data_IF_453066869043
#
_entry.id   IF_453066869043
#
_cell.length_a   1.000
_cell.length_b   1.000
_cell.length_c   1.000
_cell.angle_alpha   90.00
_cell.angle_beta   90.00
_cell.angle_gamma   90.00
#
_symmetry.space_group_name_H-M   'P 1'
#
loop_
_entity.id
_entity.type
_entity.pdbx_description
1 polymer ?
#
# COMPACT_ATOMS: atom_id res chain seq x y z
N UNK A 1 -57.47 -14.92 0.47
CA UNK A 1 -57.81 -16.20 0.85
C UNK A 1 -56.27 -16.67 1.03
N UNK A 2 -55.31 -16.87 1.57
CA UNK A 2 -55.41 -17.30 2.80
C UNK A 2 -53.92 -16.64 3.44
N UNK A 3 -54.20 -15.87 4.55
CA UNK A 3 -53.07 -15.28 5.44
C UNK A 3 -52.39 -16.28 6.22
N UNK A 4 -51.50 -16.30 6.48
CA UNK A 4 -50.58 -17.31 7.43
C UNK A 4 -49.95 -16.72 8.71
N UNK A 5 -50.34 -16.38 9.60
CA UNK A 5 -49.83 -15.75 10.77
C UNK A 5 -49.18 -17.04 11.27
N UNK A 6 -48.00 -16.45 11.73
CA UNK A 6 -47.18 -17.66 12.38
C UNK A 6 -46.39 -16.59 13.16
N UNK A 7 -46.72 -16.29 14.85
CA UNK A 7 -46.68 -15.84 16.13
C UNK A 7 -45.61 -17.12 16.83
N UNK A 8 -44.48 -16.50 16.62
CA UNK A 8 -43.07 -17.15 17.68
C UNK A 8 -43.51 -16.38 19.00
N UNK A 9 -43.41 -17.77 20.35
CA UNK A 9 -43.00 -17.17 21.44
C UNK A 9 -42.07 -16.71 21.73
N UNK A 10 -42.65 -15.51 22.89
CA UNK A 10 -41.83 -14.60 23.46
C UNK A 10 -40.96 -15.24 24.66
N UNK A 11 -39.66 -15.33 24.52
CA UNK A 11 -38.72 -15.99 25.37
C UNK A 11 -38.68 -15.01 26.77
N UNK A 12 -39.30 -15.04 27.69
CA UNK A 12 -39.12 -13.92 28.49
C UNK A 12 -37.99 -14.76 29.62
N UNK A 13 -36.53 -14.29 29.51
CA UNK A 13 -35.55 -14.48 30.49
C UNK A 13 -35.32 -13.37 31.45
N UNK A 14 -35.62 -14.24 32.86
CA UNK A 14 -35.25 -14.18 33.70
C UNK A 14 -34.17 -13.04 33.68
N UNK A 15 -35.39 -12.16 34.99
CA UNK A 15 -34.59 -11.07 35.94
C UNK A 15 -33.34 -11.60 37.05
N UNK A 16 -32.80 -12.08 36.52
CA UNK A 16 -31.42 -11.91 37.95
C UNK A 16 -30.74 -10.65 37.89
N UNK A 17 -31.58 -9.51 38.74
CA UNK A 17 -30.81 -8.59 38.82
C UNK A 17 -30.03 -8.57 40.35
N UNK A 18 -28.53 -9.41 39.86
CA UNK A 18 -27.69 -9.16 40.86
C UNK A 18 -27.22 -7.74 40.54
N UNK A 19 -27.33 -6.85 41.45
CA UNK A 19 -26.70 -5.39 41.40
C UNK A 19 -25.44 -5.53 41.68
N UNK A 20 -24.60 -5.91 41.00
CA UNK A 20 -23.26 -5.57 40.70
C UNK A 20 -23.31 -4.55 41.08
N UNK A 21 -22.65 -4.20 42.39
CA UNK A 21 -22.38 -2.74 42.93
C UNK A 21 -20.93 -2.47 42.07
N UNK A 22 -20.94 -1.79 41.11
CA UNK A 22 -20.34 -0.85 39.84
C UNK A 22 -19.62 -0.45 40.99
N UNK A 23 -18.39 -0.62 41.05
CA UNK A 23 -16.83 -0.70 42.04
C UNK A 23 -17.07 0.81 41.83
N UNK A 24 -17.45 1.21 43.54
CA UNK A 24 -17.02 2.96 43.26
C UNK A 24 -15.96 3.69 42.67
N UNK A 25 -16.31 4.07 41.63
CA UNK A 25 -15.11 4.66 40.72
C UNK A 25 -14.46 5.61 41.74
N UNK A 26 -12.93 5.31 41.69
CA UNK A 26 -12.11 5.58 42.87
C UNK A 26 -11.74 7.36 42.25
N UNK A 27 -12.77 7.87 41.53
CA UNK A 27 -12.21 9.56 41.12
C UNK A 27 -13.87 10.22 41.92
N UNK A 28 -13.41 10.51 43.16
CA UNK A 28 -14.18 11.29 43.97
C UNK A 28 -14.52 12.72 44.15
N UNK A 29 -13.36 13.14 43.20
CA UNK A 29 -12.82 14.69 43.01
C UNK A 29 -13.52 14.86 41.78
N UNK A 30 -13.96 13.85 40.81
CA UNK A 30 -14.44 14.22 39.26
C UNK A 30 -13.57 14.82 38.52
N UNK A 31 -12.24 14.90 38.83
CA UNK A 31 -10.76 15.67 37.93
C UNK A 31 -10.77 14.70 37.05
N UNK A 32 -11.33 14.47 35.91
CA UNK A 32 -10.89 13.58 34.65
C UNK A 32 -9.13 14.32 34.79
N UNK A 33 -8.27 13.38 34.36
CA UNK A 33 -6.76 13.32 34.11
C UNK A 33 -6.19 13.85 32.91
N UNK A 34 -7.68 13.70 31.80
CA UNK A 34 -7.30 13.94 30.92
C UNK A 34 -8.24 15.16 29.81
N UNK A 35 -8.12 16.51 30.84
CA UNK A 35 -8.93 17.28 29.85
C UNK A 35 -8.34 18.49 28.72
N UNK A 36 -6.59 18.18 29.15
CA UNK A 36 -6.24 18.54 27.72
C UNK A 36 -5.86 17.24 26.44
N UNK A 37 -6.52 16.41 26.50
CA UNK A 37 -6.77 15.54 25.50
C UNK A 37 -7.71 15.86 24.86
N UNK A 38 -7.82 15.77 23.23
CA UNK A 38 -8.49 15.33 21.97
C UNK A 38 -9.42 14.40 22.66
N UNK A 39 -10.62 14.94 21.82
CA UNK A 39 -11.70 13.50 22.08
C UNK A 39 -11.20 12.38 21.12
N UNK A 40 -11.88 11.46 21.26
CA UNK A 40 -11.43 9.82 20.33
C UNK A 40 -11.82 10.40 19.09
N UNK A 41 -12.82 10.65 18.66
CA UNK A 41 -13.07 10.78 16.90
C UNK A 41 -12.82 12.53 16.37
N UNK A 42 -11.56 13.14 17.24
CA UNK A 42 -11.25 14.28 16.91
C UNK A 42 -11.10 14.25 15.41
N UNK A 43 -12.02 15.31 14.35
CA UNK A 43 -11.73 14.90 12.96
C UNK A 43 -10.46 15.47 12.32
N UNK A 44 -9.40 16.86 13.16
CA UNK A 44 -8.13 17.64 13.08
C UNK A 44 -7.53 16.65 13.69
N UNK A 45 -7.16 15.67 14.44
CA UNK A 45 -6.24 14.55 14.84
C UNK A 45 -6.34 13.45 13.32
N UNK A 46 -7.20 13.35 13.54
CA UNK A 46 -7.61 12.21 12.21
C UNK A 46 -6.57 12.82 11.04
N UNK A 47 -6.94 13.78 10.48
CA UNK A 47 -6.31 14.81 9.25
C UNK A 47 -5.04 14.66 9.31
N UNK A 48 -4.54 14.98 10.66
CA UNK A 48 -2.77 15.33 10.82
C UNK A 48 -2.32 13.66 10.66
N UNK A 49 -3.21 13.03 11.70
CA UNK A 49 -2.42 11.32 11.22
C UNK A 49 -2.36 10.67 9.87
N UNK A 50 -3.72 11.28 8.98
CA UNK A 50 -3.42 10.77 7.27
C UNK A 50 -2.11 11.85 6.92
N UNK A 51 -1.88 13.31 6.97
CA UNK A 51 -1.17 13.78 6.40
C UNK A 51 0.64 13.04 6.61
N UNK A 52 0.28 13.08 8.36
CA UNK A 52 1.77 11.87 8.34
C UNK A 52 1.97 10.85 7.90
N UNK A 53 1.06 10.33 7.77
CA UNK A 53 0.72 8.79 6.92
C UNK A 53 1.56 8.95 5.33
N UNK A 54 0.97 10.10 5.00
CA UNK A 54 1.26 10.21 3.53
C UNK A 54 2.89 10.66 3.51
N UNK A 55 3.19 11.23 4.59
CA UNK A 55 5.12 11.38 4.50
C UNK A 55 5.74 10.67 4.63
N UNK A 56 4.93 9.02 5.05
CA UNK A 56 5.90 7.81 5.40
C UNK A 56 6.15 7.85 6.88
N UNK A 57 5.74 8.47 7.47
CA UNK A 57 6.14 8.80 9.08
C UNK A 57 4.98 8.12 10.03
N UNK A 58 5.38 6.66 10.54
CA UNK A 58 4.54 5.78 10.88
C UNK A 58 5.02 5.21 12.08
N UNK A 59 5.84 5.63 13.10
CA UNK A 59 6.29 5.50 14.52
C UNK A 59 5.60 6.33 15.08
N UNK A 60 4.22 5.56 16.35
CA UNK A 60 3.99 6.45 17.23
C UNK A 60 4.62 7.11 18.28
N UNK A 61 5.97 7.02 18.76
CA UNK A 61 6.77 7.87 19.33
C UNK A 61 7.14 9.20 18.65
N UNK A 62 7.48 8.75 17.12
CA UNK A 62 7.78 10.34 16.57
C UNK A 62 6.45 10.96 16.37
N UNK A 63 5.53 10.50 15.98
CA UNK A 63 4.28 10.81 15.68
C UNK A 63 3.85 11.83 17.00
N UNK A 64 3.89 11.38 17.87
CA UNK A 64 3.33 12.03 19.25
C UNK A 64 4.35 13.35 19.76
N UNK A 65 5.80 13.57 19.44
CA UNK A 65 6.37 14.44 19.27
C UNK A 65 6.34 15.45 18.35
N UNK A 66 6.00 15.35 17.24
CA UNK A 66 5.80 16.00 16.11
C UNK A 66 4.01 17.01 15.93
N UNK A 67 3.52 15.66 17.00
CA UNK A 67 1.77 16.48 17.10
C UNK A 67 1.79 17.45 18.40
N UNK A 68 2.78 17.20 19.13
CA UNK A 68 3.43 18.15 20.27
C UNK A 68 3.63 19.33 19.58
N UNK A 69 4.81 18.91 19.24
CA UNK A 69 5.55 20.35 18.62
C UNK A 69 5.14 21.41 17.36
N UNK A 70 4.41 20.72 16.50
CA UNK A 70 3.83 21.70 15.40
C UNK A 70 2.31 22.13 15.72
N UNK A 71 1.72 21.09 15.99
CA UNK A 71 0.30 21.70 16.68
C UNK A 71 -0.03 21.74 18.28
N UNK A 72 0.66 21.96 19.11
CA UNK A 72 0.01 21.32 20.60
C UNK A 72 -0.89 20.19 21.10
N UNK A 73 -0.75 19.71 20.28
CA UNK A 73 -2.05 18.14 20.54
C UNK A 73 -1.06 17.36 21.39
N UNK A 74 -1.59 17.31 22.78
CA UNK A 74 -0.88 15.99 23.77
C UNK A 74 -1.79 14.75 23.26
N UNK A 75 -0.96 13.74 22.60
CA UNK A 75 -1.25 12.40 22.61
C UNK A 75 -0.46 11.66 22.90
N UNK A 76 -0.87 10.93 23.82
CA UNK A 76 0.22 9.39 23.94
C UNK A 76 0.29 8.75 23.01
N UNK A 77 1.48 7.87 22.70
CA UNK A 77 1.66 7.01 21.85
C UNK A 77 1.19 5.72 21.55
N UNK A 78 0.36 5.19 22.65
CA UNK A 78 -0.86 3.92 22.69
C UNK A 78 -2.15 4.66 22.20
N UNK A 79 -2.43 5.72 22.44
CA UNK A 79 -3.57 6.32 21.70
C UNK A 79 -3.35 6.50 20.34
N UNK A 80 -2.12 7.45 19.79
CA UNK A 80 -2.15 7.59 18.24
C UNK A 80 -2.01 5.82 17.49
N UNK A 81 -1.75 4.95 18.27
CA UNK A 81 -1.79 3.35 17.13
C UNK A 81 -3.24 3.07 17.63
N UNK A 82 -4.02 2.75 18.74
CA UNK A 82 -5.45 2.82 18.30
C UNK A 82 -5.91 3.65 17.34
N UNK A 83 -5.89 5.06 17.27
CA UNK A 83 -6.53 5.70 16.35
C UNK A 83 -6.29 5.42 14.99
N UNK A 84 -5.00 5.05 14.60
CA UNK A 84 -4.38 5.21 13.15
C UNK A 84 -4.99 3.50 12.95
N UNK A 85 -4.85 2.23 13.68
CA UNK A 85 -5.63 1.11 13.68
C UNK A 85 -7.72 1.44 13.37
N UNK A 86 -8.01 2.24 13.76
CA UNK A 86 -9.66 2.82 13.63
C UNK A 86 -9.51 3.36 12.17
N UNK A 87 -8.66 4.43 11.64
CA UNK A 87 -8.24 5.06 10.46
C UNK A 87 -7.84 3.72 9.30
N UNK A 88 -7.59 2.45 9.59
CA UNK A 88 -7.18 2.52 8.49
C UNK A 88 -5.49 2.43 8.31
N UNK A 89 -4.68 2.90 8.93
CA UNK A 89 -3.28 3.95 8.60
C UNK A 89 -2.37 2.51 8.95
N UNK A 90 -2.52 1.48 8.46
CA UNK A 90 -1.75 -0.01 8.84
C UNK A 90 -0.46 0.09 8.53
N UNK A 91 0.42 -0.29 8.32
CA UNK A 91 2.00 -0.97 8.22
C UNK A 91 2.39 -1.43 6.95
N UNK A 92 3.19 -1.57 6.84
CA UNK A 92 3.57 -2.61 5.57
C UNK A 92 3.28 -4.09 5.45
N UNK A 93 3.88 -4.63 6.63
CA UNK A 93 3.26 -6.32 6.86
C UNK A 93 1.27 -6.35 7.00
N UNK A 94 0.89 -5.96 7.92
CA UNK A 94 -0.94 -6.06 7.48
C UNK A 94 -0.98 -5.66 6.18
N UNK A 95 -1.02 -4.24 5.60
CA UNK A 95 -1.42 -4.13 4.10
C UNK A 95 -1.38 -5.15 3.44
N UNK A 96 0.19 -5.64 3.57
CA UNK A 96 0.74 -6.79 2.35
C UNK A 96 -0.23 -8.05 2.25
N UNK A 97 -1.06 -8.23 3.53
CA UNK A 97 -1.64 -9.63 3.68
C UNK A 97 -2.71 -9.31 3.85
N UNK A 98 -3.63 -8.11 3.70
CA UNK A 98 -4.79 -7.60 3.63
C UNK A 98 -5.31 -7.79 2.13
N UNK A 99 -4.28 -6.65 1.39
CA UNK A 99 -4.19 -6.58 -0.25
C UNK A 99 -4.17 -7.79 -1.19
N UNK A 100 -5.37 -8.59 -2.00
CA UNK A 100 -5.38 -9.62 -2.88
C UNK A 100 -4.48 -9.73 -3.53
N UNK A 101 -3.80 -10.42 -3.23
CA UNK A 101 -2.51 -11.29 -4.68
C UNK A 101 -2.56 -10.38 -6.15
N UNK A 102 -3.23 -10.43 -6.89
CA UNK A 102 -3.86 -9.32 -8.36
C UNK A 102 -3.82 -7.76 -7.88
N UNK A 103 -4.39 -7.17 -6.65
CA UNK A 103 -4.15 -5.68 -6.43
C UNK A 103 -2.59 -5.47 -6.07
N UNK A 104 -1.94 -5.90 -5.42
CA UNK A 104 -0.15 -6.20 -4.95
C UNK A 104 0.84 -6.19 -6.21
N UNK A 105 -0.04 -7.54 -7.27
CA UNK A 105 1.18 -7.70 -8.52
C UNK A 105 0.49 -6.71 -9.59
N UNK A 106 -0.77 -6.02 -9.79
CA UNK A 106 -0.92 -5.06 -10.09
C UNK A 106 0.36 -3.34 -9.99
N UNK A 107 0.23 -2.72 -8.89
CA UNK A 107 0.46 -2.17 -8.20
C UNK A 107 1.99 -2.11 -8.83
N UNK A 108 2.62 -3.11 -8.30
CA UNK A 108 4.37 -3.20 -8.73
C UNK A 108 4.22 -3.53 -10.07
N UNK A 109 3.27 -3.88 -11.16
CA UNK A 109 3.92 -3.95 -12.87
C UNK A 109 3.72 -2.51 -12.85
N UNK A 110 2.15 -1.37 -12.46
CA UNK A 110 2.27 0.20 -12.58
C UNK A 110 3.59 0.84 -12.57
N UNK A 111 4.34 0.19 -11.60
CA UNK A 111 5.69 0.88 -11.06
C UNK A 111 6.97 0.50 -12.14
N UNK A 112 6.51 -1.04 -12.43
CA UNK A 112 7.85 -1.06 -13.40
C UNK A 112 7.37 -0.77 -14.76
N UNK A 113 5.97 -0.32 -15.23
CA UNK A 113 5.67 -0.12 -16.46
C UNK A 113 6.29 1.50 -16.67
N UNK A 114 6.30 2.16 -15.29
CA UNK A 114 7.21 3.41 -15.25
C UNK A 114 8.35 3.72 -15.43
N UNK A 115 9.25 2.52 -15.67
CA UNK A 115 10.73 2.38 -15.57
C UNK A 115 11.47 1.35 -16.42
N UNK A 116 10.95 1.70 -18.07
CA UNK A 116 11.51 1.17 -18.97
C UNK A 116 12.47 0.81 -19.14
N UNK A 117 13.91 1.38 -18.08
CA UNK A 117 15.24 1.23 -18.15
C UNK A 117 15.52 0.06 -17.16
N UNK A 118 14.15 -0.02 -16.44
CA UNK A 118 14.85 -1.21 -15.00
C UNK A 118 15.37 -1.08 -14.09
N UNK A 119 16.15 0.12 -13.68
CA UNK A 119 16.93 0.90 -13.19
C UNK A 119 16.02 0.68 -10.88
N UNK A 120 14.62 1.17 -11.06
CA UNK A 120 14.04 0.94 -9.64
C UNK A 120 14.35 -0.22 -9.07
N UNK A 121 15.25 -0.38 -8.15
CA UNK A 121 15.08 -1.87 -7.22
C UNK A 121 13.82 -1.71 -6.00
N UNK A 122 13.60 -2.89 -5.58
CA UNK A 122 12.47 -3.04 -4.68
C UNK A 122 12.17 -1.99 -3.58
N UNK A 123 13.02 -1.00 -3.12
CA UNK A 123 13.01 -0.09 -2.00
C UNK A 123 12.23 1.04 -2.95
N UNK A 124 13.27 1.23 -4.08
CA UNK A 124 12.78 2.81 -5.06
C UNK A 124 10.95 2.67 -5.32
N UNK A 125 10.67 1.02 -5.88
CA UNK A 125 9.68 0.37 -6.62
C UNK A 125 8.69 0.93 -5.13
N UNK A 126 8.69 0.15 -4.10
CA UNK A 126 8.15 0.43 -2.41
C UNK A 126 7.27 1.96 -2.21
N UNK A 127 8.60 2.78 -2.42
CA UNK A 127 8.51 4.51 -1.65
C UNK A 127 7.88 5.00 -2.95
N UNK A 128 7.91 4.16 -4.27
CA UNK A 128 6.32 4.98 -5.31
C UNK A 128 5.43 4.59 -5.46
N UNK A 129 5.20 3.28 -5.39
CA UNK A 129 3.80 3.08 -4.95
C UNK A 129 3.16 3.88 -3.57
N UNK A 130 3.99 3.38 -2.42
CA UNK A 130 3.39 4.37 -1.29
C UNK A 130 3.28 5.75 -1.84
N UNK A 131 4.20 6.36 -2.29
CA UNK A 131 3.93 8.20 -2.97
C UNK A 131 2.56 8.47 -3.74
N UNK A 132 2.08 7.25 -4.60
CA UNK A 132 1.31 7.49 -5.67
C UNK A 132 -0.28 7.28 -5.40
N UNK A 133 -0.21 5.83 -4.17
CA UNK A 133 -1.50 5.45 -3.70
C UNK A 133 -1.71 5.06 -2.06
N UNK A 134 -1.12 5.77 -0.97
CA UNK A 134 -0.50 5.49 -0.10
C UNK A 134 -0.15 4.31 0.75
N UNK A 135 -0.49 3.37 -0.28
CA UNK A 135 -0.39 1.67 -0.15
C UNK A 135 1.01 1.54 0.55
N UNK A 136 1.11 0.41 1.99
CA UNK A 136 2.56 0.33 2.14
C UNK A 136 2.83 -1.49 1.70
N UNK A 137 3.69 -1.65 0.87
CA UNK A 137 3.62 -2.96 0.49
C UNK A 137 5.07 -3.66 1.27
N UNK A 138 5.03 -4.73 1.58
CA UNK A 138 6.79 -5.10 1.93
C UNK A 138 7.92 -5.12 0.73
N UNK A 139 8.82 -4.55 1.39
CA UNK A 139 9.86 -4.55 0.61
C UNK A 139 10.22 -6.29 -0.19
N UNK A 140 10.11 -7.32 0.99
CA UNK A 140 10.25 -8.18 0.49
C UNK A 140 9.37 -9.50 -0.92
N UNK A 141 8.01 -8.75 -0.46
CA UNK A 141 6.99 -8.79 -1.31
C UNK A 141 7.37 -8.70 -2.54
N UNK A 142 7.51 -7.47 -2.91
CA UNK A 142 8.53 -6.80 -3.81
C UNK A 142 9.25 -7.05 -4.88
N UNK A 143 10.16 -7.01 -3.80
CA UNK A 143 11.54 -7.90 -4.62
C UNK A 143 11.08 -9.71 -5.39
N UNK A 144 10.09 -10.41 -4.59
CA UNK A 144 9.89 -11.70 -4.98
C UNK A 144 9.04 -11.76 -6.29
N UNK A 145 8.11 -10.44 -5.91
CA UNK A 145 7.15 -10.44 -7.75
C UNK A 145 8.39 -9.74 -8.15
N UNK A 146 8.98 -8.78 -8.48
CA UNK A 146 9.42 -8.45 -9.48
C UNK A 146 10.68 -9.26 -10.18
N UNK A 147 11.10 -10.08 -9.21
CA UNK A 147 12.30 -11.44 -9.67
C UNK A 147 11.40 -12.48 -10.47
N UNK A 148 10.25 -12.39 -10.58
CA UNK A 148 8.92 -13.42 -11.29
C UNK A 148 8.39 -13.03 -12.17
N UNK A 149 8.37 -11.49 -12.63
CA UNK A 149 8.02 -10.66 -13.43
C UNK A 149 8.72 -9.98 -14.47
N UNK A 150 10.37 -9.65 -14.11
CA UNK A 150 11.23 -9.64 -15.33
C UNK A 150 12.91 -10.25 -13.77
N UNK A 151 12.89 -11.04 -14.53
CA UNK A 151 13.90 -12.31 -13.70
C UNK A 151 15.17 -11.72 -14.66
N UNK A 152 15.26 -10.90 -16.15
CA UNK A 152 16.22 -10.52 -16.70
C UNK A 152 16.73 -9.38 -16.13
N UNK A 153 15.91 -8.03 -15.61
CA UNK A 153 15.97 -6.69 -14.88
C UNK A 153 16.63 -6.82 -14.08
N UNK A 154 16.31 -8.07 -13.31
CA UNK A 154 16.39 -8.38 -11.42
C UNK A 154 17.71 -8.85 -11.83
N UNK A 155 18.30 -9.80 -12.59
CA UNK A 155 19.84 -9.92 -12.31
C UNK A 155 20.79 -9.13 -12.32
N UNK A 156 20.00 -8.12 -14.03
CA UNK A 156 20.83 -7.14 -14.09
C UNK A 156 21.02 -6.12 -13.31
N UNK A 157 20.35 -5.41 -11.87
CA UNK A 157 20.01 -4.82 -11.20
C UNK A 157 20.84 -5.77 -9.58
N UNK A 158 21.35 -6.71 -9.67
CA UNK A 158 21.91 -7.93 -8.54
C UNK A 158 22.86 -7.08 -8.26
N UNK A 159 23.75 -7.74 -6.87
CA UNK A 159 24.69 -7.22 -5.69
C UNK A 159 25.78 -7.11 -6.75
N UNK A 160 25.87 -7.49 -7.40
CA UNK A 160 27.19 -7.64 -8.54
C UNK A 160 27.09 -5.77 -8.85
N UNK A 161 26.53 -5.54 -9.50
CA UNK A 161 26.41 -3.93 -9.45
C UNK A 161 26.78 -3.03 -8.70
N UNK A 162 26.09 -3.55 -7.79
CA UNK A 162 26.36 -2.76 -6.36
C UNK A 162 28.07 -2.47 -5.72
N UNK A 163 28.12 -4.15 -6.04
CA UNK A 163 29.93 -3.93 -5.40
C UNK A 163 30.62 -3.30 -6.23
N UNK A 164 30.34 -3.75 -7.97
CA UNK A 164 31.28 -3.15 -8.92
C UNK A 164 31.51 -1.45 -8.55
N UNK A 165 30.15 -0.95 -8.27
CA UNK A 165 30.20 0.56 -8.57
C UNK A 165 30.81 1.20 -6.64
N UNK A 166 30.70 0.23 -5.84
CA UNK A 166 31.32 0.50 -4.93
C UNK A 166 32.76 0.75 -4.66
N UNK A 167 33.15 -0.30 -5.76
CA UNK A 167 34.63 -0.52 -6.12
C UNK A 167 35.00 0.46 -6.85
N UNK A 168 34.20 0.90 -7.79
CA UNK A 168 34.72 1.99 -8.66
C UNK A 168 34.66 3.16 -8.03
N UNK A 169 34.14 3.71 -6.88
CA UNK A 169 33.86 4.62 -6.07
C UNK A 169 34.83 4.73 -5.50
N UNK A 170 35.52 3.78 -4.38
CA UNK A 170 36.78 3.42 -3.83
C UNK A 170 38.29 4.23 -4.67
N UNK A 171 38.21 2.91 -5.99
CA UNK A 171 39.35 3.36 -6.78
C UNK A 171 39.17 4.97 -7.19
N UNK A 172 38.12 5.50 -7.55
CA UNK A 172 38.13 7.06 -7.70
C UNK A 172 38.91 8.10 -6.76
N UNK A 173 37.93 7.92 -4.88
CA UNK A 173 38.37 8.11 -3.93
C UNK A 173 39.96 7.82 -3.49
N UNK A 174 40.83 6.77 -4.05
CA UNK A 174 41.98 6.66 -3.86
C UNK A 174 42.44 7.11 -4.97
N UNK A 175 41.95 7.51 -6.05
CA UNK A 175 42.60 8.42 -6.77
C UNK A 175 42.50 9.78 -6.86
N UNK A 176 41.64 10.52 -6.40
CA UNK A 176 41.26 11.43 -6.11
C UNK A 176 42.05 12.22 -4.86
N UNK A 177 42.80 11.14 -4.11
CA UNK A 177 44.35 12.04 -3.70
C UNK A 177 44.00 12.20 -2.32
N UNK A 178 43.63 11.85 -1.30
CA UNK A 178 43.76 12.90 0.25
C UNK A 178 44.75 12.49 0.24
N UNK A 179 45.32 13.67 -0.01
CA UNK A 179 46.05 14.46 0.25
C UNK A 179 45.21 15.25 1.30
N UNK A 180 44.49 14.50 2.48
CA UNK A 180 43.94 15.44 3.66
C UNK A 180 45.06 15.96 4.17
N UNK A 181 44.71 16.98 4.18
CA UNK A 181 45.87 18.17 5.42
C UNK A 181 45.80 16.93 6.52
N UNK A 182 47.22 16.13 7.05
CA UNK A 182 48.02 16.26 8.31
C UNK A 182 47.24 16.99 9.08
N UNK A 183 46.61 17.61 9.89
CA UNK A 183 45.97 18.05 11.11
C UNK A 183 47.12 17.29 12.09
N UNK A 184 48.34 18.19 12.06
CA UNK A 184 49.78 18.03 13.21
C UNK A 184 48.71 18.95 14.73
N UNK A 185 48.20 18.10 14.96
CA UNK A 185 47.76 18.90 16.30
C UNK A 185 48.64 18.48 17.38
N UNK A 186 50.08 19.24 16.99
CA UNK A 186 51.20 19.31 17.27
C UNK A 186 50.82 20.83 18.66
N UNK A 187 50.60 19.91 19.69
CA UNK A 187 51.22 20.13 20.99
C UNK A 187 51.64 21.59 21.19
N UNK A 188 50.48 22.64 21.48
CA UNK A 188 51.48 24.05 22.84
C UNK A 188 50.08 23.93 23.61
N UNK A 189 50.49 24.20 24.79
CA UNK A 189 50.26 25.22 26.14
C UNK A 189 48.85 24.82 27.01
N UNK A 190 48.89 23.41 27.99
CA UNK A 190 49.60 24.08 29.44
C UNK A 190 49.50 25.39 29.28
N UNK A 191 48.00 25.58 30.28
CA UNK A 191 47.58 27.17 30.77
C UNK A 191 46.80 27.18 31.53
N UNK A 192 47.26 26.53 32.78
CA UNK A 192 45.90 26.86 34.26
C UNK A 192 45.27 27.94 34.32
N UNK A 193 44.18 28.09 34.27
CA UNK A 193 43.63 29.40 34.84
C UNK A 193 43.89 28.97 36.84
N UNK A 194 44.32 30.09 37.18
CA UNK A 194 44.24 30.02 38.44
C UNK A 194 43.03 29.71 39.23
N UNK A 195 43.15 28.79 40.21
CA UNK A 195 42.09 28.82 41.39
C UNK A 195 41.88 30.59 41.95
N UNK A 196 40.53 30.93 41.71
CA UNK A 196 39.71 32.02 42.65
C UNK A 196 38.85 31.85 43.58
N UNK A 197 39.46 31.66 44.59
CA UNK A 197 39.17 31.71 46.23
C UNK A 197 37.57 32.79 46.06
N UNK A 198 36.87 31.92 46.73
CA UNK A 198 35.79 32.74 46.80
C UNK A 198 36.01 32.27 48.62
N UNK A 199 35.12 33.44 49.14
CA UNK A 199 35.14 32.99 50.83
C UNK A 199 34.44 32.42 52.00
N UNK A 200 34.19 31.94 52.35
CA UNK A 200 33.02 31.60 53.28
C UNK A 200 32.57 32.78 53.94
N UNK A 201 30.58 32.78 53.78
CA UNK A 201 30.14 33.06 55.10
C UNK A 201 28.72 33.29 54.80
N UNK A 202 27.76 32.09 55.16
CA UNK A 202 26.58 31.84 55.98
C UNK A 202 25.60 33.09 55.99
N UNK A 203 24.38 32.62 55.05
CA UNK A 203 22.94 32.48 55.90
C UNK A 203 21.89 32.45 54.99
N UNK A 204 20.99 31.43 55.18
CA UNK A 204 19.63 31.58 55.15
C UNK A 204 18.73 32.20 53.94
N UNK A 205 18.31 31.37 52.79
CA UNK A 205 16.46 30.78 52.43
C UNK A 205 16.67 30.63 51.28
N UNK A 206 15.73 29.65 51.19
CA UNK A 206 14.86 28.36 50.13
C UNK A 206 15.25 29.03 48.98
N UNK A 207 15.63 27.65 48.29
CA UNK A 207 14.75 26.91 47.56
C UNK A 207 14.45 26.96 46.05
N UNK A 208 14.76 26.54 44.97
CA UNK A 208 14.80 25.52 44.42
C UNK A 208 13.63 25.44 43.11
N UNK A 209 14.27 25.67 41.66
CA UNK A 209 14.35 24.45 40.77
C UNK A 209 14.72 25.55 39.46
N UNK A 210 15.78 25.45 39.19
CA UNK A 210 15.85 25.61 37.61
C UNK A 210 16.60 24.31 36.82
N UNK A 211 16.11 24.19 35.70
CA UNK A 211 16.75 22.78 35.01
C UNK A 211 17.60 23.44 34.05
N UNK A 212 18.88 22.44 33.69
CA UNK A 212 20.39 23.45 32.84
C UNK A 212 19.82 22.79 30.90
N UNK A 213 20.30 23.59 30.51
CA UNK A 213 20.55 23.40 29.15
C UNK A 213 21.55 22.56 29.30
N UNK A 214 21.50 21.65 27.69
CA UNK A 214 22.23 21.05 27.52
C UNK A 214 22.55 21.45 26.19
N UNK A 215 24.04 21.19 25.77
CA UNK A 215 24.01 21.76 24.57
C UNK A 215 24.53 20.48 23.38
N UNK A 216 23.38 20.48 22.55
CA UNK A 216 23.81 19.49 21.53
C UNK A 216 25.01 19.42 20.43
N UNK A 217 26.25 18.24 20.01
CA UNK A 217 26.84 18.24 19.27
C UNK A 217 26.18 17.81 17.83
N UNK A 218 26.59 18.54 16.84
CA UNK A 218 26.08 18.42 15.55
C UNK A 218 27.04 17.49 14.96
N UNK A 219 26.95 16.41 14.69
CA UNK A 219 27.10 14.85 14.01
C UNK A 219 25.65 14.23 13.23
N UNK A 220 25.75 14.73 11.65
CA UNK A 220 25.19 13.95 10.79
C UNK A 220 25.93 12.52 11.23
N UNK A 221 25.38 11.57 11.08
CA UNK A 221 25.98 9.90 10.97
C UNK A 221 24.70 9.41 10.39
N UNK A 222 24.82 9.27 9.01
CA UNK A 222 24.14 7.89 8.00
C UNK A 222 23.83 7.01 8.63
N UNK A 223 23.21 6.56 9.83
CA UNK A 223 22.46 5.52 10.29
C UNK A 223 22.07 4.41 9.23
N UNK A 224 23.04 3.27 8.53
CA UNK A 224 22.80 1.85 8.05
C UNK A 224 21.42 1.30 8.79
N UNK A 225 20.25 1.15 8.45
CA UNK A 225 19.49 0.52 8.80
C UNK A 225 19.50 -1.10 9.54
N UNK A 226 19.92 -1.25 10.25
CA UNK A 226 20.19 -2.11 10.61
C UNK A 226 18.77 -3.28 10.92
N UNK A 227 19.01 -4.11 10.31
CA UNK A 227 18.58 -5.60 10.90
C UNK A 227 17.88 -5.44 12.11
N UNK A 228 16.38 -5.30 12.10
CA UNK A 228 15.85 -5.33 13.43
C UNK A 228 15.53 -6.73 13.21
N UNK A 229 16.24 -8.15 14.12
CA UNK A 229 15.74 -8.93 14.55
C UNK A 229 15.10 -8.80 15.86
N UNK A 230 13.95 -8.99 15.84
CA UNK A 230 12.89 -8.62 16.50
C UNK A 230 12.25 -10.57 16.95
N UNK A 231 13.45 -11.16 17.57
CA UNK A 231 13.02 -12.56 18.11
C UNK A 231 11.73 -12.38 18.73
N UNK A 232 10.66 -13.17 17.85
CA UNK A 232 8.96 -13.13 18.48
C UNK A 232 9.23 -14.72 19.18
N UNK A 233 9.79 -14.61 20.34
CA UNK A 233 9.64 -15.82 21.25
C UNK A 233 8.26 -15.23 22.32
N UNK A 234 7.27 -15.66 21.79
CA UNK A 234 5.75 -15.50 22.48
C UNK A 234 5.25 -16.31 23.31
N UNK A 235 5.83 -17.24 23.37
CA UNK A 235 5.79 -18.70 24.06
C UNK A 235 5.26 -18.98 25.13
N UNK A 236 4.44 -18.33 25.99
CA UNK A 236 4.16 -18.79 26.84
C UNK A 236 2.32 -17.83 27.25
N UNK A 237 1.42 -18.22 27.25
CA UNK A 237 0.22 -17.93 27.80
C UNK A 237 -0.95 -19.39 27.70
N UNK A 238 -0.91 -19.97 28.75
CA UNK A 238 -1.85 -20.63 29.76
C UNK A 238 -3.60 -20.65 28.86
N UNK A 239 -3.72 -22.31 28.94
CA UNK A 239 -4.90 -22.57 28.04
C UNK A 239 -6.35 -22.34 28.87
N UNK A 240 -6.79 -21.79 27.49
CA UNK A 240 -8.45 -20.84 28.28
C UNK A 240 -9.07 -22.63 27.80
N UNK A 241 -9.89 -23.01 28.71
CA UNK A 241 -11.05 -24.11 28.28
C UNK A 241 -12.15 -23.13 28.36
N UNK A 242 -11.79 -24.03 26.34
CA UNK A 242 -13.19 -23.28 25.74
C UNK A 242 -14.42 -24.67 26.18
N UNK A 243 -15.51 -24.56 26.69
CA UNK A 243 -16.76 -25.37 27.11
C UNK A 243 -17.17 -25.61 25.52
N UNK A 244 -17.50 -26.81 25.84
CA UNK A 244 -17.86 -28.00 24.91
C UNK A 244 -19.15 -26.95 23.90
N UNK A 245 -19.52 -26.12 23.07
CA UNK A 245 -20.23 -25.38 22.35
C UNK A 245 -21.49 -26.50 21.09
N UNK A 246 -22.20 -27.03 21.43
CA UNK A 246 -22.79 -28.21 20.92
C UNK A 246 -23.10 -27.66 19.63
N UNK A 247 -22.67 -27.94 18.79
CA UNK A 247 -22.82 -28.31 17.02
C UNK A 247 -24.65 -28.16 16.78
N UNK A 248 -24.66 -27.93 16.58
CA UNK A 248 -26.31 -27.97 15.70
C UNK A 248 -26.51 -29.11 14.64
N UNK A 249 -27.35 -30.10 15.12
CA UNK A 249 -27.64 -31.44 13.86
C UNK A 249 -27.42 -30.51 12.31
N UNK A 250 -26.54 -31.50 11.86
CA UNK A 250 -27.20 -30.99 9.95
C UNK A 250 -28.14 -32.28 10.02
N UNK A 251 -28.60 -31.50 8.67
CA UNK A 251 -29.69 -32.36 7.86
C UNK A 251 -29.13 -33.26 7.25
N UNK A 252 -29.94 -34.57 7.52
CA UNK A 252 -29.64 -35.88 6.58
C UNK A 252 -29.41 -35.61 5.09
N UNK A 253 -28.60 -36.56 4.47
CA UNK A 253 -28.28 -36.63 3.47
C UNK A 253 -29.89 -37.13 3.03
N UNK A 254 -30.42 -36.50 1.62
CA UNK A 254 -31.58 -37.29 0.72
C UNK A 254 -30.70 -37.94 -0.18
N UNK A 255 -31.53 -39.08 -0.37
CA UNK A 255 -31.48 -40.10 -1.59
C UNK A 255 -31.17 -39.93 -2.94
N UNK A 256 -30.07 -39.70 -3.35
CA UNK A 256 -29.83 -39.36 -5.23
C UNK A 256 -30.26 -40.55 -5.92
N UNK A 257 -31.77 -40.33 -6.29
CA UNK A 257 -32.32 -40.90 -7.54
C UNK A 257 -33.13 -40.26 -8.30
N UNK A 258 -32.69 -39.98 -9.78
CA UNK A 258 -33.82 -39.31 -10.93
C UNK A 258 -33.22 -38.19 -11.69
N UNK A 259 -32.31 -38.53 -12.68
CA UNK A 259 -32.43 -37.95 -13.63
C UNK A 259 -33.76 -37.71 -14.65
N UNK A 260 -34.11 -36.90 -14.85
CA UNK A 260 -35.01 -36.50 -16.50
C UNK A 260 -34.16 -36.25 -17.28
N UNK A 261 -34.12 -36.82 -18.22
CA UNK A 261 -33.41 -36.40 -20.06
C UNK A 261 -34.48 -35.28 -20.13
N UNK A 262 -33.89 -33.95 -20.26
CA UNK A 262 -35.13 -33.11 -20.92
C UNK A 262 -33.98 -31.86 -21.72
N UNK A 263 -33.36 -32.14 -22.88
CA UNK A 263 -32.48 -30.62 -23.37
C UNK A 263 -33.88 -29.84 -24.44
N UNK A 264 -33.54 -29.19 -23.65
CA UNK A 264 -33.94 -27.84 -24.95
C UNK A 264 -32.54 -27.44 -25.99
N UNK A 265 -32.74 -27.61 -27.02
CA UNK A 265 -31.57 -27.46 -28.33
C UNK A 265 -31.70 -26.21 -28.48
N UNK A 266 -30.53 -25.50 -28.13
CA UNK A 266 -29.61 -24.58 -28.34
C UNK A 266 -29.07 -24.47 -29.87
N UNK A 267 -29.48 -23.40 -30.82
CA UNK A 267 -28.93 -23.46 -32.11
C UNK A 267 -27.44 -23.49 -32.18
N UNK A 268 -27.02 -24.22 -32.98
CA UNK A 268 -25.59 -24.79 -33.23
C UNK A 268 -25.06 -23.74 -34.09
N UNK A 269 -24.41 -22.44 -33.14
CA UNK A 269 -23.40 -21.58 -33.75
C UNK A 269 -22.00 -22.29 -34.66
N UNK A 270 -22.08 -22.11 -35.80
CA UNK A 270 -20.73 -22.85 -35.92
C UNK A 270 -19.82 -22.10 -36.05
N UNK A 271 -18.96 -23.21 -35.17
CA UNK A 271 -17.60 -23.18 -34.38
C UNK A 271 -17.05 -22.31 -35.21
N UNK A 272 -15.98 -21.03 -35.20
CA UNK A 272 -15.39 -20.58 -35.98
C UNK A 272 -14.01 -21.25 -34.94
N UNK A 273 -13.30 -22.42 -35.24
CA UNK A 273 -12.22 -22.64 -34.32
C UNK A 273 -10.94 -21.91 -35.79
N UNK A 274 -10.53 -21.13 -34.95
CA UNK A 274 -9.49 -20.11 -35.50
C UNK A 274 -7.91 -21.24 -34.68
N UNK A 275 -7.76 -22.00 -36.09
CA UNK A 275 -6.36 -22.31 -35.79
C UNK A 275 -5.02 -21.16 -35.18
N UNK A 276 -4.58 -21.65 -33.62
CA UNK A 276 -3.54 -21.37 -33.36
C UNK A 276 -2.05 -21.22 -34.36
N UNK A 277 -2.14 -21.09 -35.35
CA UNK A 277 -1.17 -20.85 -36.67
C UNK A 277 0.09 -19.92 -36.03
N UNK A 278 1.18 -20.61 -35.78
CA UNK A 278 2.59 -19.56 -35.81
C UNK A 278 2.66 -17.91 -36.07
N UNK A 279 3.16 -16.93 -35.57
CA UNK A 279 3.01 -15.48 -36.24
C UNK A 279 3.58 -15.49 -37.12
N UNK A 280 4.91 -16.38 -37.62
CA UNK A 280 6.18 -15.80 -37.99
C UNK A 280 5.61 -16.18 -39.76
N UNK A 281 4.52 -16.43 -40.22
CA UNK A 281 4.42 -16.52 -41.68
C UNK A 281 2.88 -15.90 -42.05
N UNK A 282 2.17 -15.63 -41.43
CA UNK A 282 0.78 -14.72 -41.50
C UNK A 282 1.15 -13.53 -42.93
N UNK A 283 1.56 -13.79 -43.82
CA UNK A 283 1.34 -12.49 -44.58
C UNK A 283 -0.52 -12.70 -44.71
N UNK A 284 -1.03 -11.85 -44.67
CA UNK A 284 -2.53 -11.87 -44.60
C UNK A 284 -2.40 -10.76 -45.73
N UNK A 285 -3.34 -11.91 -47.03
CA UNK A 285 -3.87 -11.42 -48.20
C UNK A 285 -4.49 -9.95 -48.15
N UNK A 286 -4.01 -8.89 -49.44
CA UNK A 286 -4.29 -8.30 -49.63
C UNK A 286 -5.81 -7.60 -49.69
N UNK A 287 -6.89 -8.98 -49.81
CA UNK A 287 -8.04 -9.38 -49.51
C UNK A 287 -8.82 -8.85 -48.24
N UNK A 288 -8.06 -9.61 -47.28
CA UNK A 288 -8.11 -9.85 -45.96
C UNK A 288 -8.47 -8.17 -45.18
N UNK A 289 -7.31 -7.41 -45.67
CA UNK A 289 -6.99 -6.28 -45.02
C UNK A 289 -7.76 -5.19 -45.79
N UNK A 290 -8.47 -5.43 -47.12
CA UNK A 290 -9.50 -4.69 -47.85
C UNK A 290 -11.00 -5.00 -46.95
N UNK A 291 -11.32 -6.45 -46.47
CA UNK A 291 -12.47 -6.39 -45.58
C UNK A 291 -12.47 -6.59 -44.02
N UNK A 292 -11.72 -6.13 -43.80
CA UNK A 292 -11.06 -5.74 -42.37
C UNK A 292 -10.92 -4.23 -42.43
N UNK A 293 -10.25 -3.41 -43.51
CA UNK A 293 -10.63 -1.67 -43.34
C UNK A 293 -12.18 -1.48 -43.55
N UNK A 294 -13.04 -2.52 -45.06
CA UNK A 294 -14.45 -2.11 -44.41
C UNK A 294 -15.12 -2.47 -43.41
N UNK A 295 -15.30 -3.26 -42.65
CA UNK A 295 -15.32 -3.30 -41.20
C UNK A 295 -15.35 -1.98 -40.33
N UNK A 296 -13.87 -2.03 -40.15
CA UNK A 296 -13.69 -0.92 -39.78
C UNK A 296 -13.93 0.62 -40.03
N UNK A 297 -14.52 0.92 -41.18
CA UNK A 297 -14.58 1.77 -41.94
C UNK A 297 -16.69 2.27 -41.33
N UNK A 298 -17.39 0.76 -41.44
CA UNK A 298 -18.40 1.22 -41.04
C UNK A 298 -18.60 0.89 -39.46
N UNK A 299 -17.67 0.03 -38.51
CA UNK A 299 -17.68 0.60 -37.06
C UNK A 299 -17.49 1.61 -36.59
N UNK A 300 -16.71 2.51 -37.00
CA UNK A 300 -15.81 3.27 -36.58
C UNK A 300 -16.97 4.38 -36.40
N UNK A 301 -18.15 4.88 -37.41
CA UNK A 301 -19.18 5.68 -36.83
C UNK A 301 -20.06 5.34 -35.66
N UNK A 302 -20.30 4.02 -35.33
CA UNK A 302 -21.11 3.17 -34.65
C UNK A 302 -20.75 3.27 -32.96
N UNK A 303 -18.83 3.00 -33.12
CA UNK A 303 -18.17 3.83 -31.68
C UNK A 303 -18.45 5.00 -31.68
N UNK A 304 -18.12 5.83 -32.44
CA UNK A 304 -18.35 7.13 -32.05
C UNK A 304 -19.65 7.93 -31.25
N UNK A 305 -20.64 7.07 -32.01
CA UNK A 305 -22.39 7.48 -31.60
C UNK A 305 -22.26 6.99 -29.87
N UNK A 306 -21.84 5.03 -29.85
CA UNK A 306 -21.62 4.31 -28.76
C UNK A 306 -21.01 5.53 -27.61
N UNK A 307 -19.90 6.26 -27.69
CA UNK A 307 -19.13 7.14 -26.92
C UNK A 307 -19.76 8.28 -26.84
N UNK A 308 -20.24 8.73 -27.45
CA UNK A 308 -21.30 10.38 -27.48
C UNK A 308 -22.52 10.07 -26.37
N UNK A 309 -23.36 8.20 -26.40
CA UNK A 309 -24.37 8.15 -25.69
C UNK A 309 -23.56 8.06 -24.14
N UNK A 310 -22.39 7.28 -24.17
CA UNK A 310 -22.09 7.25 -23.27
C UNK A 310 -21.72 8.10 -22.07
N UNK A 311 -20.92 9.47 -22.93
CA UNK A 311 -20.58 10.82 -22.64
C UNK A 311 -22.23 11.22 -21.97
N UNK A 312 -22.96 11.26 -22.45
CA UNK A 312 -24.62 11.79 -22.40
C UNK A 312 -25.04 10.97 -21.03
N UNK A 313 -24.51 10.35 -20.77
CA UNK A 313 -25.69 9.16 -19.78
C UNK A 313 -24.31 9.83 -18.35
N UNK A 314 -23.20 9.85 -18.62
CA UNK A 314 -22.63 9.92 -17.08
C UNK A 314 -22.72 11.66 -16.07
N UNK A 315 -23.85 12.52 -16.92
CA UNK A 315 -23.99 13.66 -17.11
C UNK A 315 -25.65 13.16 -15.85
N UNK A 316 -26.20 12.02 -16.24
CA UNK A 316 -27.13 11.03 -15.09
C UNK A 316 -26.95 10.48 -14.64
N UNK A 317 -25.60 10.08 -14.23
CA UNK A 317 -24.96 9.06 -13.54
C UNK A 317 -25.93 8.22 -12.24
N UNK A 318 -26.85 8.66 -11.13
CA UNK A 318 -27.45 7.98 -10.09
C UNK A 318 -28.36 7.32 -10.35
N UNK A 319 -29.00 7.01 -11.85
CA UNK A 319 -30.05 6.40 -11.99
C UNK A 319 -29.72 5.20 -12.86
N UNK A 320 -28.64 4.82 -13.52
CA UNK A 320 -28.33 3.65 -13.82
C UNK A 320 -27.79 1.92 -13.09
N UNK A 321 -29.12 0.93 -13.27
CA UNK A 321 -29.18 -0.32 -12.23
C UNK A 321 -27.49 -0.52 -12.57
N UNK A 322 -27.59 -1.54 -11.12
CA UNK A 322 -26.12 -2.04 -11.35
C UNK A 322 -25.94 -3.10 -12.70
N UNK A 323 -26.69 -3.83 -13.44
CA UNK A 323 -26.30 -4.24 -14.06
C UNK A 323 -26.21 -3.85 -15.24
N UNK A 324 -26.55 -2.73 -15.77
CA UNK A 324 -26.44 -1.85 -16.94
C UNK A 324 -24.89 -1.14 -16.52
N UNK A 325 -24.43 -0.73 -15.65
CA UNK A 325 -23.25 -0.32 -15.40
C UNK A 325 -22.45 -1.65 -15.42
N UNK A 326 -22.45 -2.36 -15.36
CA UNK A 326 -21.53 -3.60 -15.42
C UNK A 326 -21.49 -3.57 -17.22
N UNK A 327 -22.84 -3.89 -17.75
CA UNK A 327 -22.51 -3.87 -19.18
C UNK A 327 -21.70 -3.18 -20.03
N UNK A 328 -21.88 -1.85 -19.28
CA UNK A 328 -21.35 -0.65 -20.08
C UNK A 328 -19.91 -0.47 -19.63
N UNK A 329 -19.34 -0.93 -18.78
CA UNK A 329 -17.86 -1.30 -18.19
C UNK A 329 -17.63 -2.27 -19.04
N UNK A 330 -17.90 -3.40 -19.29
CA UNK A 330 -17.41 -4.61 -20.03
C UNK A 330 -17.41 -3.89 -21.84
N UNK A 331 -18.46 -3.18 -21.93
CA UNK A 331 -18.31 -2.50 -23.33
C UNK A 331 -16.77 -1.65 -23.47
N UNK A 332 -16.77 -0.43 -22.60
CA UNK A 332 -15.92 0.06 -22.14
C UNK A 332 -14.07 -0.91 -22.36
N UNK A 333 -14.05 -1.81 -21.72
CA UNK A 333 -13.09 -2.58 -21.46
C UNK A 333 -12.81 -2.76 -23.11
N UNK A 334 -13.96 -3.85 -23.39
CA UNK A 334 -13.53 -4.27 -24.80
C UNK A 334 -13.44 -3.41 -26.43
N UNK A 335 -14.18 -2.03 -26.06
CA UNK A 335 -13.14 -0.83 -27.04
C UNK A 335 -12.12 -0.33 -26.67
N UNK A 336 -11.41 -0.78 -25.17
CA UNK A 336 -10.14 -0.29 -25.00
C UNK A 336 -9.08 -1.42 -25.28
N UNK A 337 -9.07 -2.58 -25.53
CA UNK A 337 -8.74 -3.70 -25.70
C UNK A 337 -8.46 -3.72 -27.64
N UNK A 338 -9.37 -3.28 -28.30
CA UNK A 338 -9.62 -3.00 -29.52
C UNK A 338 -8.63 -2.06 -30.04
N UNK A 339 -8.93 -0.99 -29.40
CA UNK A 339 -7.84 0.42 -29.68
C UNK A 339 -6.17 -0.10 -29.59
N UNK A 340 -6.26 -1.06 -28.54
CA UNK A 340 -4.97 -1.57 -27.99
C UNK A 340 -4.05 -2.67 -28.82
N UNK A 341 -5.07 -2.92 -29.87
CA UNK A 341 -4.39 -4.06 -30.90
C UNK A 341 -4.43 -3.37 -32.23
N UNK A 342 -5.49 -2.31 -32.58
CA UNK A 342 -4.95 -1.53 -33.66
C UNK A 342 -3.78 -0.54 -33.72
N UNK A 343 -3.66 0.13 -32.56
CA UNK A 343 -2.35 0.47 -32.05
C UNK A 343 -0.93 -0.27 -32.50
N UNK A 344 -1.07 -1.78 -32.43
CA UNK A 344 0.10 -2.74 -32.33
C UNK A 344 0.29 -3.09 -33.85
N UNK A 345 -0.74 -2.96 -34.66
CA UNK A 345 -0.86 -3.24 -36.11
C UNK A 345 -0.18 -1.92 -36.65
N UNK A 346 -0.91 -0.81 -36.60
CA UNK A 346 -0.56 0.38 -36.96
C UNK A 346 1.01 0.44 -36.62
N UNK A 347 1.65 -0.01 -35.35
CA UNK A 347 3.06 0.23 -34.95
C UNK A 347 4.02 -0.68 -35.75
N UNK A 348 3.73 -1.58 -36.15
CA UNK A 348 4.27 -2.58 -36.83
C UNK A 348 4.35 -2.27 -38.12
N UNK A 349 3.36 -1.97 -38.95
CA UNK A 349 3.32 -1.09 -40.34
C UNK A 349 4.47 0.53 -40.46
N UNK A 350 4.76 0.60 -39.67
CA UNK A 350 5.63 2.24 -39.63
C UNK A 350 7.18 1.64 -39.11
N UNK A 351 7.36 0.36 -38.73
CA UNK A 351 8.58 0.08 -39.03
C UNK A 351 9.53 -0.37 -40.06
N UNK A 352 8.53 -0.44 -41.11
CA UNK A 352 8.55 -1.76 -42.53
C UNK A 352 9.41 -0.81 -43.70
N UNK A 353 9.18 0.46 -43.72
CA UNK A 353 9.70 1.60 -44.14
C UNK A 353 10.46 2.88 -43.75
N UNK A 354 11.08 2.33 -43.38
CA UNK A 354 12.42 3.10 -43.36
C UNK A 354 14.03 2.11 -43.55
N UNK A 355 13.82 1.56 -44.98
CA UNK A 355 15.18 1.53 -45.69
C UNK A 355 15.94 2.97 -45.96
N UNK A 356 17.05 3.35 -45.49
CA UNK A 356 17.99 4.51 -45.44
C UNK A 356 18.12 4.53 -47.28
N UNK A 357 18.33 5.57 -47.66
CA UNK A 357 18.81 5.80 -48.88
C UNK A 357 20.36 5.35 -49.01
N UNK A 358 20.70 4.37 -49.23
CA UNK A 358 22.36 4.25 -49.98
C UNK A 358 22.84 5.33 -50.77
N UNK A 359 23.53 6.15 -50.15
CA UNK A 359 24.28 7.60 -50.49
C UNK A 359 25.55 6.22 -51.54
N UNK A 360 25.48 6.36 -52.82
CA UNK A 360 26.38 5.99 -53.76
C UNK A 360 27.48 6.88 -53.84
#
# INVERSE_FOLDING_TARGET
MSEGSSTTPSTSNNQNSEVQERGRNNNSLGKNQYKDRPSADDPHVATLLKDYHLKGITDSRILSKRLLEEYGVTLGHTSISRRRKKLGLWASRLTTADLSESAKRQLILDQMAKDPTGKFGATSVKQRIFQDTGLHLTRDYIRDAMKKLDPVGHAARGPAHVKEKRRKLQELRAASGSGGPSGDNSTHGDSSPQALQYPPDSSANSATSSQPLTQYPSSFHSADNGQDDIDADYSDHEGVHVPDEQQPPYPSRLPSDQSPDCSPGFPSNPSLILPLADPSSASMSSSSISVALGVLKETTPKMQELTRIIASLQLYGDQLDVEDRQILLKGLESAAFLERQLSRVLSSTRSQHYDPPHLV
#
